data_IF_485302657092
#
_entry.id   IF_485302657092
#
_cell.length_a   1.000
_cell.length_b   1.000
_cell.length_c   1.000
_cell.angle_alpha   90.00
_cell.angle_beta   90.00
_cell.angle_gamma   90.00
#
_symmetry.space_group_name_H-M   'P 1'
#
loop_
_entity.id
_entity.type
_entity.pdbx_description
1 polymer ?
#
# COMPACT_ATOMS: atom_id res chain seq x y z
N UNK A 1 50.00 -40.35 12.87
CA UNK A 1 48.71 -40.78 13.75
C UNK A 1 47.85 -40.03 13.47
N UNK A 2 47.11 -40.98 12.79
CA UNK A 2 45.47 -40.24 12.30
C UNK A 2 44.45 -40.71 13.86
N UNK A 3 44.12 -39.45 14.15
CA UNK A 3 43.12 -39.80 14.98
C UNK A 3 41.30 -39.96 15.02
N UNK A 4 40.82 -40.59 14.83
CA UNK A 4 39.11 -40.56 13.94
C UNK A 4 38.58 -40.22 15.23
N UNK A 5 37.92 -39.77 15.57
CA UNK A 5 36.45 -39.99 16.37
C UNK A 5 35.12 -39.68 15.62
N UNK A 6 34.52 -40.70 15.97
CA UNK A 6 33.46 -40.55 15.00
C UNK A 6 31.53 -40.33 15.57
N UNK A 7 31.12 -39.59 14.58
CA UNK A 7 29.33 -39.58 15.13
C UNK A 7 28.57 -39.99 15.50
N UNK A 8 28.19 -39.61 16.74
CA UNK A 8 26.89 -40.50 17.13
C UNK A 8 25.93 -39.44 16.86
N UNK A 9 25.20 -39.94 16.00
CA UNK A 9 23.49 -39.25 15.78
C UNK A 9 22.31 -39.46 17.07
N UNK A 10 22.20 -38.85 18.48
CA UNK A 10 20.62 -39.50 18.63
C UNK A 10 19.64 -38.61 18.36
N UNK A 11 19.23 -39.94 17.94
CA UNK A 11 17.56 -39.39 17.41
C UNK A 11 16.89 -39.99 18.53
N UNK A 12 16.12 -38.87 19.40
CA UNK A 12 15.45 -39.37 20.29
C UNK A 12 13.89 -37.86 20.06
N UNK A 13 12.78 -39.54 19.45
CA UNK A 13 11.83 -38.55 18.97
C UNK A 13 10.59 -39.69 20.49
N UNK A 14 10.11 -38.33 21.34
CA UNK A 14 9.72 -38.98 22.54
C UNK A 14 7.81 -37.91 21.66
N UNK A 15 7.10 -39.16 21.47
CA UNK A 15 5.56 -39.21 21.08
C UNK A 15 5.42 -38.91 22.80
N UNK A 16 4.65 -38.43 23.30
CA UNK A 16 3.59 -38.55 24.40
C UNK A 16 2.35 -37.70 23.98
N UNK A 17 1.55 -38.92 23.18
CA UNK A 17 -0.16 -38.63 23.41
C UNK A 17 -0.86 -38.99 24.95
N UNK A 18 -1.50 -37.77 24.93
CA UNK A 18 -2.40 -38.02 26.28
C UNK A 18 -3.33 -37.29 25.56
N UNK A 19 -4.36 -38.56 25.29
CA UNK A 19 -6.13 -38.32 25.04
C UNK A 19 -6.68 -37.60 26.60
N UNK A 20 -6.76 -36.56 26.76
CA UNK A 20 -7.90 -35.97 27.84
C UNK A 20 -9.59 -35.79 27.22
N UNK A 21 -10.01 -36.66 27.17
CA UNK A 21 -11.19 -36.64 26.56
C UNK A 21 -11.96 -35.90 28.15
N UNK A 22 -12.10 -34.79 28.07
CA UNK A 22 -13.39 -34.52 29.25
C UNK A 22 -14.75 -33.86 28.76
N UNK A 23 -15.94 -34.17 29.52
CA UNK A 23 -17.03 -34.34 29.40
C UNK A 23 -17.71 -32.87 28.84
N UNK A 24 -18.84 -32.97 28.28
CA UNK A 24 -20.03 -32.70 27.67
C UNK A 24 -20.78 -31.42 28.32
N UNK A 25 -21.42 -30.62 27.54
CA UNK A 25 -22.25 -29.99 27.51
C UNK A 25 -22.68 -29.10 25.94
N UNK A 26 -23.99 -29.38 25.27
CA UNK A 26 -24.35 -29.07 24.00
C UNK A 26 -24.44 -28.65 23.07
N UNK A 27 -23.84 -29.72 22.00
CA UNK A 27 -23.79 -29.70 20.72
C UNK A 27 -25.47 -28.98 20.13
N UNK A 28 -25.62 -27.86 19.89
CA UNK A 28 -26.50 -27.86 19.02
C UNK A 28 -26.09 -28.03 17.47
N UNK A 29 -26.65 -28.71 17.34
CA UNK A 29 -26.74 -29.88 15.86
C UNK A 29 -26.48 -28.19 15.49
N UNK A 30 -25.15 -27.94 14.33
CA UNK A 30 -24.69 -27.10 13.57
C UNK A 30 -25.65 -27.19 12.28
N UNK A 31 -26.35 -26.19 12.05
CA UNK A 31 -26.80 -26.06 10.75
C UNK A 31 -26.13 -26.22 9.42
N UNK A 32 -27.05 -27.08 8.84
CA UNK A 32 -26.15 -27.56 7.43
C UNK A 32 -26.02 -25.90 6.77
N UNK A 33 -24.99 -25.85 6.34
CA UNK A 33 -24.83 -24.41 5.59
C UNK A 33 -24.36 -23.45 6.73
N UNK A 34 -23.24 -23.36 7.85
CA UNK A 34 -23.13 -22.64 9.10
C UNK A 34 -21.55 -22.46 8.85
N UNK A 35 -21.21 -21.14 8.74
CA UNK A 35 -19.74 -20.70 8.40
C UNK A 35 -18.60 -21.00 9.74
N UNK A 36 -17.54 -21.33 9.27
CA UNK A 36 -16.43 -21.59 10.72
C UNK A 36 -15.56 -20.79 10.59
N UNK A 37 -15.33 -20.48 11.53
CA UNK A 37 -13.39 -19.88 11.99
C UNK A 37 -12.73 -20.61 11.69
N UNK A 38 -11.43 -20.40 11.59
CA UNK A 38 -9.90 -21.17 12.04
C UNK A 38 -9.63 -22.38 13.06
N UNK A 39 -10.63 -21.87 13.92
CA UNK A 39 -10.99 -22.95 15.05
C UNK A 39 -12.12 -23.30 15.43
N UNK A 40 -12.94 -23.84 13.97
CA UNK A 40 -13.72 -24.67 13.80
C UNK A 40 -15.32 -24.25 14.53
N UNK A 41 -15.12 -22.98 14.92
CA UNK A 41 -16.29 -22.61 15.50
C UNK A 41 -17.22 -21.55 14.59
N UNK A 42 -18.70 -21.97 14.86
CA UNK A 42 -19.79 -20.88 13.95
C UNK A 42 -19.54 -19.70 14.18
N UNK A 43 -19.26 -18.63 13.06
CA UNK A 43 -19.59 -17.33 13.06
C UNK A 43 -20.84 -16.55 12.85
N UNK A 44 -21.54 -16.07 13.79
CA UNK A 44 -22.65 -15.52 13.23
C UNK A 44 -22.32 -14.57 11.98
N UNK A 45 -23.15 -14.87 10.93
CA UNK A 45 -23.49 -14.00 9.68
C UNK A 45 -24.83 -13.32 10.61
N UNK A 46 -24.69 -11.65 10.35
CA UNK A 46 -26.05 -10.83 10.39
C UNK A 46 -26.68 -11.15 9.24
N UNK A 47 -27.71 -11.55 9.51
CA UNK A 47 -29.19 -11.79 8.90
C UNK A 47 -29.58 -10.48 7.96
N UNK A 48 -29.42 -9.34 8.42
CA UNK A 48 -29.55 -7.61 7.91
C UNK A 48 -28.20 -7.98 6.55
N UNK A 49 -29.33 -7.42 5.76
CA UNK A 49 -28.70 -6.96 4.14
C UNK A 49 -28.24 -5.53 4.63
N UNK A 50 -26.99 -5.24 5.41
CA UNK A 50 -26.77 -4.24 5.14
C UNK A 50 -25.71 -3.65 3.47
N UNK A 51 -26.16 -2.64 3.18
CA UNK A 51 -25.37 -2.31 1.65
C UNK A 51 -24.29 -1.95 2.36
N UNK A 52 -23.21 -2.04 1.90
CA UNK A 52 -21.98 -1.37 1.93
C UNK A 52 -21.55 -0.69 1.83
N UNK A 53 -22.69 0.31 0.84
CA UNK A 53 -22.57 1.41 0.47
C UNK A 53 -22.88 2.82 1.75
N UNK A 54 -23.57 2.26 2.34
CA UNK A 54 -24.24 3.10 3.25
C UNK A 54 -23.19 3.08 4.49
N UNK A 55 -22.17 3.73 4.40
CA UNK A 55 -21.27 4.49 5.33
C UNK A 55 -21.51 5.27 6.46
N UNK A 56 -22.07 4.90 7.36
CA UNK A 56 -22.62 6.20 8.36
C UNK A 56 -21.29 5.96 9.70
N UNK A 57 -20.46 7.34 9.61
CA UNK A 57 -19.45 7.67 10.46
C UNK A 57 -19.73 7.36 12.09
N UNK A 58 -19.37 6.90 13.10
CA UNK A 58 -19.28 6.77 14.42
C UNK A 58 -19.45 8.59 14.95
N UNK A 59 -20.26 9.33 15.60
CA UNK A 59 -20.46 10.64 16.19
C UNK A 59 -19.29 10.46 17.15
N UNK A 60 -18.24 10.68 16.97
CA UNK A 60 -17.01 11.16 18.01
C UNK A 60 -17.53 12.67 18.76
N UNK A 61 -17.50 12.47 20.05
CA UNK A 61 -18.08 13.97 21.01
C UNK A 61 -16.67 14.51 20.79
N UNK A 62 -16.75 15.44 19.87
CA UNK A 62 -15.48 16.75 19.73
C UNK A 62 -14.86 17.11 20.58
N UNK A 63 -13.73 16.58 20.89
CA UNK A 63 -12.38 17.65 21.70
C UNK A 63 -11.98 18.64 20.46
N UNK A 64 -12.44 19.59 21.51
CA UNK A 64 -12.14 20.85 21.09
C UNK A 64 -10.75 21.54 19.56
N UNK A 65 -11.08 21.62 18.64
CA UNK A 65 -9.58 21.50 17.88
C UNK A 65 -8.95 22.88 18.71
N UNK A 66 -7.60 22.18 19.40
CA UNK A 66 -6.76 23.59 19.68
C UNK A 66 -6.44 24.14 18.10
N UNK A 67 -6.92 25.50 18.20
CA UNK A 67 -6.02 26.10 17.30
C UNK A 67 -5.06 26.38 16.80
N UNK A 68 -4.02 25.49 16.16
CA UNK A 68 -2.58 25.66 15.49
C UNK A 68 -2.52 26.59 14.59
N UNK A 69 -2.75 28.17 14.72
CA UNK A 69 -2.02 28.80 14.41
C UNK A 69 -1.36 28.78 13.33
N UNK A 70 -1.28 28.07 12.05
CA UNK A 70 -0.47 28.06 10.77
C UNK A 70 0.84 29.62 10.54
N UNK A 71 1.12 29.82 11.42
CA UNK A 71 2.13 30.96 10.69
C UNK A 71 2.31 30.84 9.21
N UNK A 72 1.25 31.34 8.19
CA UNK A 72 1.84 31.33 6.92
C UNK A 72 3.08 32.29 7.06
N UNK A 73 4.55 32.26 7.42
CA UNK A 73 5.44 32.96 6.80
C UNK A 73 4.99 32.92 5.57
N UNK A 74 4.84 34.40 5.31
CA UNK A 74 4.91 34.58 3.60
C UNK A 74 6.26 34.99 3.12
N UNK A 75 6.73 33.71 2.59
CA UNK A 75 8.24 33.62 1.86
C UNK A 75 8.00 34.87 0.58
N UNK A 76 9.10 35.74 0.87
CA UNK A 76 8.67 36.71 -0.14
C UNK A 76 9.21 35.86 -1.26
N UNK A 77 8.82 36.33 -2.59
CA UNK A 77 9.29 36.19 -4.13
C UNK A 77 10.28 36.24 -3.92
N UNK A 78 11.15 35.25 -4.28
CA UNK A 78 12.75 35.38 -4.20
C UNK A 78 12.61 35.56 -5.79
N UNK A 79 13.28 37.21 -5.47
CA UNK A 79 13.66 37.58 -7.66
C UNK A 79 14.29 36.72 -8.76
N UNK A 80 12.95 36.43 -9.24
CA UNK A 80 14.05 35.40 -10.60
C UNK A 80 14.37 34.21 -10.42
N UNK A 81 13.41 33.58 -10.47
CA UNK A 81 12.85 32.55 -10.98
C UNK A 81 12.49 32.28 -12.47
N UNK A 82 13.57 31.84 -13.44
CA UNK A 82 13.27 31.78 -14.78
C UNK A 82 11.79 31.08 -14.66
N UNK A 83 10.62 31.67 -15.61
CA UNK A 83 9.64 30.81 -16.26
C UNK A 83 9.94 29.57 -16.93
N UNK A 84 9.67 28.87 -15.99
CA UNK A 84 10.33 27.05 -16.85
C UNK A 84 9.15 26.95 -17.86
N UNK A 85 9.96 27.28 -19.18
CA UNK A 85 9.46 26.57 -20.14
C UNK A 85 7.98 25.32 -19.98
N UNK A 86 6.65 25.81 -20.54
CA UNK A 86 5.32 24.75 -20.07
C UNK A 86 6.11 23.44 -20.21
N UNK A 87 7.11 22.92 -21.09
CA UNK A 87 7.51 21.69 -21.24
C UNK A 87 7.88 20.87 -19.88
N UNK A 88 9.46 22.00 -19.06
CA UNK A 88 9.58 21.85 -18.33
C UNK A 88 8.97 21.69 -16.82
N UNK A 89 7.49 22.35 -16.87
CA UNK A 89 6.85 22.55 -15.60
C UNK A 89 5.81 21.32 -15.60
N UNK A 90 5.37 20.84 -17.45
CA UNK A 90 4.31 19.53 -17.25
C UNK A 90 5.50 18.51 -16.81
N UNK A 91 7.07 18.31 -17.28
CA UNK A 91 7.90 17.52 -16.86
C UNK A 91 8.31 17.42 -15.17
N UNK A 92 8.27 18.74 -14.72
CA UNK A 92 8.54 18.78 -13.05
C UNK A 92 7.53 18.00 -12.18
N UNK A 93 8.04 17.35 -10.97
CA UNK A 93 7.14 16.71 -10.23
C UNK A 93 7.51 18.07 -8.83
N UNK A 94 7.04 19.25 -9.32
CA UNK A 94 7.63 20.12 -8.13
C UNK A 94 6.21 20.48 -8.02
N UNK A 95 5.22 20.36 -8.74
CA UNK A 95 3.85 20.42 -8.70
C UNK A 95 2.57 19.63 -8.92
N UNK A 96 1.79 19.11 -8.35
CA UNK A 96 0.62 17.80 -8.95
C UNK A 96 -0.31 18.14 -9.09
N UNK A 97 -0.64 17.70 -10.21
CA UNK A 97 -2.50 18.30 -10.97
C UNK A 97 -3.61 17.55 -9.86
N UNK A 98 -4.22 18.19 -9.67
CA UNK A 98 -5.55 17.38 -9.24
C UNK A 98 -6.24 16.66 -9.16
N UNK A 99 -5.85 14.96 -9.43
CA UNK A 99 -6.36 14.02 -10.27
C UNK A 99 -5.67 12.60 -9.89
N UNK A 100 -6.30 11.79 -8.80
CA UNK A 100 -6.14 10.77 -8.57
C UNK A 100 -4.41 10.08 -9.03
N UNK A 101 -4.89 9.86 -10.58
CA UNK A 101 -3.87 9.17 -11.33
C UNK A 101 -2.84 9.93 -11.03
N UNK A 102 -2.66 11.14 -11.00
CA UNK A 102 -1.04 11.68 -10.91
C UNK A 102 -0.78 11.67 -9.16
N UNK A 103 -1.42 11.92 -8.37
CA UNK A 103 -1.45 11.76 -7.14
C UNK A 103 -0.50 10.12 -7.05
N UNK A 104 -1.44 9.13 -7.42
CA UNK A 104 -0.61 7.59 -7.14
C UNK A 104 0.79 7.70 -8.31
N UNK A 105 0.93 8.32 -9.59
CA UNK A 105 2.14 8.44 -10.16
C UNK A 105 3.35 9.39 -9.32
N UNK A 106 2.93 10.40 -8.61
CA UNK A 106 3.84 10.66 -7.72
C UNK A 106 4.42 9.81 -6.76
N UNK A 107 3.37 8.64 -6.23
CA UNK A 107 4.08 8.43 -5.01
C UNK A 107 4.45 7.42 -5.40
N UNK A 108 4.17 6.49 -6.84
CA UNK A 108 4.99 5.28 -7.19
C UNK A 108 6.16 5.87 -7.66
N UNK A 109 6.70 6.62 -8.23
CA UNK A 109 8.06 7.13 -8.49
C UNK A 109 8.75 7.78 -7.47
N UNK A 110 7.82 8.41 -6.48
CA UNK A 110 8.77 8.46 -5.27
C UNK A 110 9.02 7.54 -4.11
N UNK A 111 8.67 6.09 -4.44
CA UNK A 111 9.13 4.71 -3.74
C UNK A 111 9.85 4.01 -4.98
N UNK A 112 10.04 4.27 -6.13
CA UNK A 112 10.91 3.77 -6.93
C UNK A 112 12.18 4.42 -6.57
N UNK A 113 12.25 5.70 -6.49
CA UNK A 113 13.22 6.57 -6.33
C UNK A 113 14.04 6.34 -5.03
N UNK A 114 13.42 5.87 -4.29
CA UNK A 114 13.80 5.36 -2.80
C UNK A 114 14.68 4.26 -3.11
N UNK A 115 14.18 2.97 -3.47
CA UNK A 115 14.76 1.97 -4.23
C UNK A 115 15.56 1.98 -4.51
N UNK A 116 15.86 3.15 -5.82
CA UNK A 116 17.00 3.36 -6.67
C UNK A 116 18.14 4.29 -5.29
N UNK A 117 18.33 5.17 -4.24
CA UNK A 117 18.91 6.00 -3.53
C UNK A 117 20.43 5.35 -3.50
N UNK A 118 20.33 3.90 -3.14
CA UNK A 118 21.54 3.47 -3.01
C UNK A 118 22.54 3.39 -4.46
N UNK A 119 22.07 3.53 -5.49
CA UNK A 119 22.44 3.51 -6.93
C UNK A 119 21.32 2.15 -7.88
N UNK A 120 22.17 2.17 -8.71
CA UNK A 120 21.88 0.96 -9.73
C UNK A 120 22.07 0.01 -9.50
N UNK A 121 21.88 -1.41 -9.53
CA UNK A 121 22.15 -2.47 -9.86
C UNK A 121 22.04 -3.81 -11.24
N UNK A 122 22.14 -4.78 -10.93
CA UNK A 122 21.69 -5.78 -11.69
C UNK A 122 20.13 -6.12 -10.70
N UNK A 123 19.94 -6.09 -9.25
CA UNK A 123 18.74 -6.62 -9.18
C UNK A 123 17.60 -5.42 -9.38
N UNK A 124 18.00 -4.41 -9.08
CA UNK A 124 16.61 -3.43 -8.93
C UNK A 124 16.57 -2.36 -10.29
N UNK A 125 17.57 -2.94 -11.29
CA UNK A 125 17.38 -2.71 -12.50
C UNK A 125 16.04 -2.37 -13.31
N UNK A 126 15.43 -3.19 -12.54
CA UNK A 126 13.61 -3.15 -12.85
C UNK A 126 12.72 -1.48 -12.64
N UNK A 127 13.68 -1.71 -11.42
CA UNK A 127 12.83 -0.50 -10.71
C UNK A 127 12.87 1.06 -11.56
N UNK A 128 14.17 0.92 -11.95
CA UNK A 128 14.71 2.18 -12.97
C UNK A 128 13.79 2.04 -14.44
N UNK A 129 13.73 1.07 -14.93
CA UNK A 129 13.07 0.81 -15.83
C UNK A 129 11.75 1.09 -15.71
N UNK A 130 11.10 0.96 -14.61
CA UNK A 130 9.60 1.14 -14.25
C UNK A 130 9.53 2.91 -14.08
N UNK A 131 10.61 3.60 -13.00
CA UNK A 131 10.49 4.41 -13.27
C UNK A 131 10.66 5.65 -14.05
N UNK A 132 11.76 4.95 -15.52
CA UNK A 132 11.32 5.64 -16.59
C UNK A 132 9.85 5.85 -17.21
N UNK A 133 9.35 4.85 -17.46
CA UNK A 133 8.25 4.44 -17.88
C UNK A 133 7.27 5.36 -17.27
N UNK A 134 7.42 5.26 -15.81
CA UNK A 134 6.21 6.20 -15.43
C UNK A 134 6.73 7.62 -15.01
N UNK A 135 7.81 8.18 -15.56
CA UNK A 135 8.29 9.25 -15.99
C UNK A 135 7.87 9.92 -17.58
N UNK A 136 7.59 8.98 -18.17
CA UNK A 136 7.10 9.50 -19.42
C UNK A 136 5.55 9.16 -19.37
N UNK A 137 4.79 8.33 -18.69
CA UNK A 137 3.51 8.27 -18.64
C UNK A 137 2.92 9.89 -17.46
N UNK A 138 4.28 10.54 -17.02
CA UNK A 138 3.83 11.89 -16.30
C UNK A 138 3.22 12.44 -17.03
N UNK A 139 4.40 13.02 -18.12
CA UNK A 139 4.56 13.94 -19.03
C UNK A 139 3.61 13.77 -19.84
N UNK A 140 3.37 12.37 -20.40
CA UNK A 140 1.88 12.35 -21.19
C UNK A 140 0.77 12.75 -20.55
N UNK A 141 0.62 12.29 -19.33
CA UNK A 141 -0.65 12.85 -18.41
C UNK A 141 -0.68 14.39 -18.14
N UNK A 142 0.20 14.91 -18.40
CA UNK A 142 0.23 16.45 -18.01
C UNK A 142 0.36 16.97 -16.47
N UNK A 143 0.81 15.73 -15.17
CA UNK A 143 0.31 15.99 -13.96
C UNK A 143 1.61 17.00 -13.52
N UNK A 144 2.45 17.52 -14.26
CA UNK A 144 2.83 18.62 -13.07
C UNK A 144 2.24 19.95 -13.21
N UNK A 145 1.25 20.21 -13.57
CA UNK A 145 0.47 21.39 -13.68
C UNK A 145 -1.14 21.41 -14.07
N UNK A 146 -1.77 20.66 -15.39
CA UNK A 146 -3.38 20.58 -15.77
C UNK A 146 -3.64 18.97 -15.46
N UNK A 147 -2.98 18.35 -15.56
CA UNK A 147 -3.60 17.12 -15.13
C UNK A 147 -3.75 16.22 -16.38
N UNK A 148 -4.53 15.08 -16.39
CA UNK A 148 -4.74 14.36 -17.87
C UNK A 148 -6.06 14.66 -17.94
N UNK A 149 -6.83 14.92 -19.50
CA UNK A 149 -8.06 14.84 -20.19
C UNK A 149 -8.38 13.48 -20.42
N UNK A 150 -9.29 13.60 -20.38
CA UNK A 150 -10.21 12.18 -20.54
C UNK A 150 -9.61 11.34 -21.77
N UNK A 151 -9.42 11.67 -23.00
CA UNK A 151 -7.73 11.60 -24.33
C UNK A 151 -7.11 10.91 -23.77
N UNK A 152 -6.44 11.97 -22.96
CA UNK A 152 -4.83 11.49 -21.80
C UNK A 152 -5.02 10.25 -22.04
N UNK A 153 -5.77 9.84 -20.60
CA UNK A 153 -5.92 8.82 -19.96
C UNK A 153 -6.29 7.28 -21.01
N UNK A 154 -6.59 7.29 -22.02
CA UNK A 154 -6.43 6.34 -22.63
C UNK A 154 -5.21 6.10 -23.80
N UNK A 155 -4.73 7.06 -24.11
CA UNK A 155 -3.73 7.24 -24.80
C UNK A 155 -2.06 7.30 -23.68
N UNK A 156 -2.13 7.63 -22.46
CA UNK A 156 -0.93 7.73 -22.23
C UNK A 156 -0.75 6.80 -20.72
N UNK A 157 -1.58 6.17 -20.33
CA UNK A 157 -1.70 4.78 -19.31
C UNK A 157 -0.81 3.97 -19.85
N UNK A 158 0.12 3.54 -19.53
CA UNK A 158 1.25 2.47 -19.60
C UNK A 158 0.06 1.11 -19.37
N UNK A 159 0.21 0.39 -20.82
CA UNK A 159 -0.17 -0.78 -20.90
C UNK A 159 0.88 -2.16 -20.28
N UNK A 160 0.77 -2.90 -19.49
CA UNK A 160 1.49 -4.00 -18.91
C UNK A 160 1.53 -5.30 -19.51
#
# INVERSE_FOLDING_TARGET
>A
MLLRTRLVIGFSIIIHSQLGFGTQADNPSLELGSVLNDKGQPIRVPSETHSDFNYSPPTIEGSSPASTQINKSKKKPSKQAKAKSRKQQLASRSSVANNPSCRWLNSRMNSLEKHLSAGVNSRNRHYQQELDIRQQEWQCMKCGAEGPEQSDHASCQYRR
#
